data_IF_441248680638
#
_entry.id   IF_441248680638
#
_cell.length_a   1.000
_cell.length_b   1.000
_cell.length_c   1.000
_cell.angle_alpha   90.00
_cell.angle_beta   90.00
_cell.angle_gamma   90.00
#
_symmetry.space_group_name_H-M   'P 1'
#
loop_
_entity.id
_entity.type
_entity.pdbx_description
1 polymer ?
#
# COMPACT_ATOMS: atom_id res chain seq x y z
N UNK A 1 -2.60 -7.92 -9.91
CA UNK A 1 -2.92 -6.62 -10.28
C UNK A 1 -4.10 -6.07 -9.88
N UNK A 2 -3.62 -5.24 -8.97
CA UNK A 2 -4.80 -3.69 -8.08
C UNK A 2 -4.01 -2.97 -9.08
N UNK A 3 -4.60 -2.57 -10.43
CA UNK A 3 -4.29 -1.17 -11.32
C UNK A 3 -4.41 -0.65 -10.66
N UNK A 4 -3.52 0.53 -10.39
CA UNK A 4 -3.86 1.76 -10.11
C UNK A 4 -4.81 2.47 -11.44
N UNK A 5 -5.88 2.25 -11.04
CA UNK A 5 -6.94 3.12 -11.78
C UNK A 5 -6.81 4.74 -10.60
N UNK A 6 -7.12 5.90 -11.84
CA UNK A 6 -7.51 7.18 -10.69
C UNK A 6 -8.37 6.57 -9.92
N UNK A 7 -8.38 6.82 -8.58
CA UNK A 7 -9.61 6.60 -7.96
C UNK A 7 -10.75 7.77 -8.07
N UNK A 8 -12.25 7.86 -8.17
CA UNK A 8 -12.60 8.36 -8.06
C UNK A 8 -12.79 9.15 -7.03
N UNK A 9 -13.37 10.93 -7.48
CA UNK A 9 -12.73 12.11 -6.11
C UNK A 9 -13.89 11.66 -4.65
N UNK A 10 -14.96 10.95 -4.90
CA UNK A 10 -16.01 10.29 -3.42
C UNK A 10 -14.75 9.05 -2.86
N UNK A 11 -13.89 8.65 -2.92
CA UNK A 11 -13.08 8.11 -2.00
C UNK A 11 -12.76 8.33 -1.02
N UNK A 12 -12.35 7.93 -0.13
CA UNK A 12 -12.48 7.67 1.36
C UNK A 12 -10.72 8.26 1.40
N UNK A 13 -10.30 9.33 2.26
CA UNK A 13 -8.41 9.52 2.36
C UNK A 13 -8.08 7.85 2.77
N UNK A 14 -6.97 7.49 2.20
CA UNK A 14 -6.09 6.29 2.87
C UNK A 14 -6.18 6.26 5.01
N UNK A 15 -6.83 5.61 5.53
CA UNK A 15 -6.49 5.55 6.77
C UNK A 15 -5.72 5.46 7.49
N UNK A 16 -5.09 4.43 6.63
CA UNK A 16 -3.57 3.75 7.22
C UNK A 16 -4.24 2.54 8.01
N UNK A 17 -5.12 1.89 7.93
CA UNK A 17 -5.51 0.65 8.32
C UNK A 17 -4.87 -0.76 8.10
N UNK A 18 -4.14 -0.66 7.14
CA UNK A 18 -3.09 -2.17 6.37
C UNK A 18 -3.75 -3.25 5.86
N UNK A 19 -4.87 -2.97 5.97
CA UNK A 19 -5.76 -4.14 5.15
C UNK A 19 -5.35 -4.86 3.93
N UNK A 20 -5.24 -3.98 2.92
CA UNK A 20 -4.44 -4.20 1.68
C UNK A 20 -2.92 -5.05 1.93
N UNK A 21 -2.43 -5.16 2.77
CA UNK A 21 -1.42 -5.69 3.36
C UNK A 21 -1.17 -6.91 4.20
N UNK A 22 -2.25 -6.86 4.91
CA UNK A 22 -2.55 -7.77 5.75
C UNK A 22 -3.41 -9.07 5.06
N UNK A 23 -3.95 -9.09 3.70
CA UNK A 23 -4.76 -9.76 3.46
C UNK A 23 -4.09 -10.65 2.07
N UNK A 24 -3.31 -9.57 1.39
CA UNK A 24 -2.40 -10.30 -0.17
C UNK A 24 -1.25 -9.63 0.26
N UNK A 25 -0.14 -10.38 -0.63
CA UNK A 25 1.32 -9.82 -0.83
C UNK A 25 1.20 -8.92 -2.09
N UNK A 26 0.97 -7.62 -2.38
CA UNK A 26 0.98 -6.81 -3.86
C UNK A 26 2.21 -7.44 -4.65
N UNK A 27 2.39 -7.57 -6.40
CA UNK A 27 2.88 -7.79 -6.95
C UNK A 27 4.63 -7.63 -6.92
N UNK A 28 4.65 -6.00 -6.12
CA UNK A 28 5.95 -5.41 -6.49
C UNK A 28 6.62 -6.19 -4.70
N UNK A 29 5.66 -6.66 -4.16
CA UNK A 29 6.18 -7.19 -2.39
C UNK A 29 6.49 -8.97 -3.17
N UNK A 30 5.94 -9.22 -3.97
CA UNK A 30 6.13 -10.29 -4.06
C UNK A 30 7.56 -10.40 -4.79
N UNK A 31 7.98 -9.66 -5.71
CA UNK A 31 9.47 -9.73 -6.46
C UNK A 31 10.68 -9.15 -5.50
N UNK A 32 10.16 -8.08 -4.86
CA UNK A 32 10.99 -7.76 -3.22
C UNK A 32 10.89 -9.05 -2.27
N UNK A 33 10.27 -9.38 -1.97
CA UNK A 33 10.24 -10.82 -0.48
C UNK A 33 10.20 -12.25 -0.85
N UNK A 34 10.11 -12.21 -2.58
CA UNK A 34 9.67 -13.67 -2.79
C UNK A 34 9.12 -14.28 -2.15
N UNK A 35 7.64 -14.07 -1.66
CA UNK A 35 6.69 -14.81 -1.14
C UNK A 35 5.78 -14.02 -1.49
N UNK A 36 4.43 -15.23 -1.07
CA UNK A 36 3.13 -14.60 -1.42
C UNK A 36 2.17 -14.65 -0.36
N UNK A 37 2.41 -14.98 1.09
CA UNK A 37 1.53 -15.37 2.45
C UNK A 37 1.77 -14.24 2.89
N UNK A 38 0.61 -13.80 3.26
CA UNK A 38 -0.32 -12.63 3.88
C UNK A 38 0.22 -13.05 5.42
N UNK A 39 0.49 -11.96 6.22
CA UNK A 39 0.78 -10.46 5.82
C UNK A 39 2.05 -10.31 5.14
N UNK A 40 1.91 -9.25 4.41
CA UNK A 40 3.12 -7.99 3.66
C UNK A 40 4.32 -7.98 4.45
N UNK A 41 5.53 -9.04 3.91
CA UNK A 41 7.08 -8.52 5.31
C UNK A 41 6.79 -6.95 4.64
N UNK A 42 6.35 -6.44 4.02
CA UNK A 42 6.61 -4.52 4.03
C UNK A 42 5.55 -4.21 4.60
N UNK A 43 4.78 -4.40 5.95
CA UNK A 43 3.92 -3.95 6.57
C UNK A 43 4.09 -3.64 8.07
N UNK A 44 4.43 -2.46 8.32
CA UNK A 44 4.68 -2.05 9.29
C UNK A 44 3.72 -1.29 10.57
N UNK A 45 3.59 -1.65 11.60
CA UNK A 45 2.85 -1.11 12.82
C UNK A 45 3.56 0.04 13.25
N UNK A 46 3.35 1.21 13.16
CA UNK A 46 4.15 2.10 13.72
C UNK A 46 2.89 3.66 13.99
N UNK A 47 2.93 3.90 15.53
CA UNK A 47 2.15 5.03 15.91
C UNK A 47 0.91 5.08 15.92
N UNK A 48 0.32 3.36 16.24
CA UNK A 48 -1.38 2.79 15.74
C UNK A 48 -1.64 3.19 14.41
N UNK A 49 -1.01 3.38 13.74
CA UNK A 49 -1.03 3.12 12.16
C UNK A 49 -0.44 2.10 11.69
N UNK A 50 -0.97 1.20 10.12
CA UNK A 50 -0.21 0.58 9.41
C UNK A 50 0.44 1.16 8.43
N UNK A 51 1.64 1.04 7.88
CA UNK A 51 2.53 1.97 6.73
C UNK A 51 3.43 0.57 6.07
N UNK A 52 3.14 0.65 4.49
CA UNK A 52 3.88 -0.02 3.85
C UNK A 52 5.47 0.55 3.69
N UNK A 53 6.47 -0.14 3.90
CA UNK A 53 7.46 -0.02 3.88
C UNK A 53 8.41 0.13 2.58
N UNK A 54 7.70 -0.87 1.23
CA UNK A 54 7.77 -0.59 0.26
C UNK A 54 7.71 1.11 -0.69
N UNK A 55 7.60 1.81 -0.52
CA UNK A 55 7.41 2.94 -0.47
C UNK A 55 8.70 4.37 0.02
N UNK A 56 8.46 4.04 1.17
CA UNK A 56 10.06 4.86 1.84
C UNK A 56 11.22 4.21 1.03
N UNK A 57 11.16 3.03 1.34
CA UNK A 57 12.70 2.17 0.51
C UNK A 57 13.09 2.94 -0.96
N UNK A 58 12.19 3.39 -1.96
CA UNK A 58 12.43 4.35 -3.47
C UNK A 58 13.39 5.67 -2.57
N UNK A 59 12.82 6.10 -1.49
CA UNK A 59 12.94 7.43 -1.21
C UNK A 59 14.82 7.70 -1.60
N UNK A 60 15.94 6.33 -1.53
CA UNK A 60 16.54 6.28 -1.98
C UNK A 60 17.41 6.49 -3.37
N UNK A 61 15.92 6.36 -4.29
CA UNK A 61 16.25 6.50 -5.51
C UNK A 61 16.06 8.17 -6.16
N UNK A 62 15.03 8.67 -5.20
CA UNK A 62 14.63 10.05 -5.12
C UNK A 62 13.11 10.25 -5.18
N UNK A 63 12.32 11.49 -4.59
CA UNK A 63 10.89 11.91 -4.63
C UNK A 63 10.04 11.30 -5.44
N UNK A 64 10.51 11.49 -7.39
CA UNK A 64 9.79 11.04 -8.02
C UNK A 64 9.18 9.20 -7.85
N UNK A 65 10.02 8.68 -7.88
CA UNK A 65 10.16 7.24 -7.98
C UNK A 65 8.97 6.39 -6.49
N UNK A 66 9.15 7.57 -5.80
CA UNK A 66 8.19 7.41 -3.98
C UNK A 66 6.91 7.77 -4.39
N UNK A 67 6.66 8.78 -5.51
CA UNK A 67 5.64 8.77 -5.97
C UNK A 67 4.40 8.32 -6.62
N UNK A 68 5.30 7.76 -7.73
CA UNK A 68 4.78 6.56 -8.84
C UNK A 68 4.72 5.33 -8.20
N UNK A 69 5.67 4.69 -7.30
CA UNK A 69 5.34 3.21 -6.18
C UNK A 69 4.41 3.86 -5.28
N UNK A 70 3.36 4.92 -4.80
CA UNK A 70 2.35 5.38 -3.85
C UNK A 70 1.66 5.20 -5.03
N UNK A 71 1.96 5.98 -6.05
CA UNK A 71 0.93 5.93 -7.29
C UNK A 71 0.01 4.19 -7.92
N UNK A 72 1.45 3.52 -8.07
CA UNK A 72 1.11 2.15 -8.84
C UNK A 72 0.24 1.05 -7.91
N UNK A 73 0.75 1.07 -6.15
CA UNK A 73 0.02 0.64 -5.35
C UNK A 73 -0.94 0.62 -4.85
N UNK A 74 -1.45 2.02 -5.00
CA UNK A 74 -2.93 2.82 -4.04
C UNK A 74 -2.63 3.26 -2.72
N UNK A 75 -1.18 3.11 -2.65
CA UNK A 75 -1.06 3.46 -0.99
C UNK A 75 -1.20 4.94 -0.42
N UNK A 76 -1.51 5.82 0.41
CA UNK A 76 -1.74 6.76 0.69
C UNK A 76 -2.19 7.88 -0.37
N UNK A 77 -2.95 7.53 -1.78
CA UNK A 77 -3.71 7.80 -2.24
C UNK A 77 -5.04 7.96 -1.91
N UNK A 78 -5.78 6.87 -1.71
CA UNK A 78 -7.20 7.31 -1.39
C UNK A 78 -7.36 5.16 -1.19
N UNK A 79 -8.78 4.82 -0.58
CA UNK A 79 -9.30 3.56 -0.32
C UNK A 79 -10.66 3.74 -0.73
N UNK A 80 -10.85 2.75 -1.77
CA UNK A 80 -12.20 2.21 -2.03
C UNK A 80 -12.74 1.20 -1.77
N UNK A 81 -12.21 0.04 -0.92
CA UNK A 81 -12.73 -0.88 -0.31
C UNK A 81 -13.82 -0.73 0.39
N UNK A 82 -14.26 -1.25 0.66
CA UNK A 82 -15.88 -1.07 1.47
C UNK A 82 -15.44 -2.65 2.56
N UNK A 83 -15.51 -2.22 3.74
CA UNK A 83 -14.88 -2.96 5.10
C UNK A 83 -15.91 -2.38 5.98
N UNK A 84 -16.51 -3.62 6.56
CA UNK A 84 -17.33 -3.46 7.82
C UNK A 84 -16.48 -2.98 8.55
N UNK A 85 -16.33 -1.93 9.84
CA UNK A 85 -15.90 -1.64 11.07
C UNK A 85 -16.50 -2.67 11.54
N UNK A 86 -15.39 -3.21 12.57
CA UNK A 86 -15.96 -4.33 13.29
C UNK A 86 -15.98 -3.56 14.74
#
# INVERSE_FOLDING_TARGET
MKTAGVLPAEVKPCSQCGRCCQEEVCDIGHQIFATDKAPCPGLEFKGGKYWCRLVPITDSLGKSYRNAFALELGIGVGCDAEFEEA
#
